data_IF_408924593686
#
_entry.id   IF_408924593686
#
_cell.length_a   1.000
_cell.length_b   1.000
_cell.length_c   1.000
_cell.angle_alpha   90.00
_cell.angle_beta   90.00
_cell.angle_gamma   90.00
#
_symmetry.space_group_name_H-M   'P 1'
#
loop_
_entity.id
_entity.type
_entity.pdbx_description
1 polymer ?
#
# COMPACT_ATOMS: atom_id res chain seq x y z
N UNK A 1 15.70 10.16 -19.54
CA UNK A 1 15.97 8.64 -19.62
C UNK A 1 14.60 8.46 -19.34
N UNK A 2 13.92 7.32 -20.07
CA UNK A 2 13.09 7.06 -19.90
C UNK A 2 12.92 5.40 -18.98
N UNK A 3 12.35 5.73 -18.16
CA UNK A 3 12.24 4.51 -17.01
C UNK A 3 11.00 3.53 -17.01
N UNK A 4 10.98 2.24 -16.76
CA UNK A 4 10.22 1.33 -16.60
C UNK A 4 9.19 1.61 -15.34
N UNK A 5 8.04 2.13 -14.91
CA UNK A 5 6.90 2.28 -14.11
C UNK A 5 5.84 1.67 -13.83
N UNK A 6 5.23 1.28 -12.91
CA UNK A 6 3.98 0.49 -12.25
C UNK A 6 2.82 1.01 -11.59
N UNK A 7 1.82 0.72 -12.10
CA UNK A 7 0.74 1.21 -11.09
C UNK A 7 -0.37 0.35 -11.17
N UNK A 8 -0.21 0.02 -9.64
CA UNK A 8 -1.13 -1.44 -9.42
C UNK A 8 -2.71 -0.64 -9.17
N UNK A 9 -3.85 -1.65 -9.80
CA UNK A 9 -5.27 -1.19 -9.77
C UNK A 9 -6.02 -2.20 -9.83
N UNK A 10 -7.35 -2.06 -9.23
CA UNK A 10 -8.09 -3.21 -9.18
C UNK A 10 -8.84 -3.18 -10.55
N UNK A 11 -8.67 -1.98 -11.13
CA UNK A 11 -9.67 -2.02 -12.53
C UNK A 11 -9.06 -2.17 -13.62
N UNK A 12 -9.51 -3.39 -14.54
CA UNK A 12 -8.95 -3.55 -15.62
C UNK A 12 -9.14 -2.92 -17.50
N UNK A 13 -8.38 -2.95 -18.53
CA UNK A 13 -9.00 -2.24 -19.39
C UNK A 13 -7.76 -0.97 -19.57
N UNK A 14 -7.45 -0.23 -18.43
CA UNK A 14 -6.98 1.08 -18.75
C UNK A 14 -6.03 1.39 -19.46
N UNK A 15 -5.90 2.06 -20.77
CA UNK A 15 -5.37 2.47 -21.86
C UNK A 15 -4.21 3.65 -21.94
N UNK A 16 -4.79 4.31 -20.67
CA UNK A 16 -4.05 5.66 -20.56
C UNK A 16 -4.46 5.89 -18.72
N UNK A 17 -3.64 6.23 -17.64
CA UNK A 17 -3.95 6.21 -16.34
C UNK A 17 -3.81 7.81 -16.22
N UNK A 18 -4.92 8.30 -15.75
CA UNK A 18 -5.08 9.92 -15.41
C UNK A 18 -4.82 10.13 -13.90
N UNK A 19 -4.75 11.51 -13.51
CA UNK A 19 -4.33 11.81 -12.57
C UNK A 19 -5.27 12.02 -11.63
N UNK A 20 -5.52 11.49 -10.59
CA UNK A 20 -6.57 11.23 -9.90
C UNK A 20 -6.47 12.20 -8.07
N UNK A 21 -7.04 13.16 -7.62
CA UNK A 21 -7.39 13.64 -6.29
C UNK A 21 -7.34 12.44 -4.89
N UNK A 22 -6.09 12.37 -4.74
CA UNK A 22 -6.07 11.60 -2.91
C UNK A 22 -6.25 12.32 -1.76
N UNK A 23 -5.89 12.12 -0.80
CA UNK A 23 -6.13 12.61 0.53
C UNK A 23 -5.00 14.08 0.12
N UNK A 24 -4.17 13.84 -0.45
CA UNK A 24 -3.32 15.13 -0.41
C UNK A 24 -3.96 16.46 -1.32
N UNK A 25 -5.17 16.56 -1.96
CA UNK A 25 -5.53 17.79 -2.79
C UNK A 25 -5.28 18.08 -3.78
N UNK A 26 -4.43 17.19 -4.67
CA UNK A 26 -3.93 17.52 -5.92
C UNK A 26 -3.90 16.18 -6.64
N UNK A 27 -4.00 16.56 -8.03
CA UNK A 27 -3.83 15.09 -8.74
C UNK A 27 -2.84 14.22 -9.39
N UNK A 28 -2.81 12.98 -8.96
CA UNK A 28 -1.55 12.68 -9.74
C UNK A 28 -1.87 11.46 -9.85
N UNK A 29 -1.29 10.59 -10.99
CA UNK A 29 -0.93 9.35 -10.75
C UNK A 29 0.06 8.84 -10.26
N UNK A 30 -0.03 7.50 -9.62
CA UNK A 30 0.92 7.01 -8.70
C UNK A 30 1.51 5.87 -9.14
N UNK A 31 2.99 5.95 -9.46
CA UNK A 31 4.01 4.90 -9.82
C UNK A 31 4.90 4.70 -8.88
N UNK A 32 5.45 3.02 -9.05
CA UNK A 32 6.61 2.56 -8.25
C UNK A 32 7.21 2.01 -9.05
N UNK A 33 8.99 2.14 -8.92
CA UNK A 33 9.76 1.47 -9.86
C UNK A 33 9.89 0.23 -9.70
N UNK A 34 9.00 -0.72 -8.59
CA UNK A 34 8.92 -2.14 -8.61
C UNK A 34 7.60 -2.44 -8.85
N UNK A 35 7.53 -3.72 -9.27
CA UNK A 35 6.34 -4.40 -9.87
C UNK A 35 5.56 -4.52 -8.58
N UNK A 36 6.18 -5.27 -7.44
CA UNK A 36 5.45 -5.68 -6.24
C UNK A 36 5.14 -4.50 -5.54
N UNK A 37 5.77 -3.77 -5.50
CA UNK A 37 5.53 -2.70 -4.27
C UNK A 37 3.90 -1.85 -5.31
N UNK A 38 3.81 -1.74 -6.53
CA UNK A 38 2.75 -1.26 -7.44
C UNK A 38 1.14 -2.01 -6.92
N UNK A 39 1.31 -3.85 -6.89
CA UNK A 39 0.86 -4.32 -6.94
C UNK A 39 -0.24 -4.47 -5.63
N UNK A 40 0.62 -4.56 -4.86
CA UNK A 40 -0.42 -4.38 -3.42
C UNK A 40 -1.44 -3.32 -3.49
N UNK A 41 -1.11 -2.24 -4.18
CA UNK A 41 -2.71 -1.37 -4.14
C UNK A 41 -3.39 -1.46 -5.22
N UNK A 42 -3.14 -2.86 -5.93
CA UNK A 42 -4.18 -3.48 -6.65
C UNK A 42 -5.80 -3.99 -6.24
N UNK A 43 -5.37 -4.24 -4.92
CA UNK A 43 -6.41 -4.11 -3.70
C UNK A 43 -6.27 -3.31 -2.80
N UNK A 44 -7.39 -3.46 -1.75
CA UNK A 44 -7.37 -2.59 -0.56
C UNK A 44 -8.13 -3.42 0.56
N UNK A 45 -7.59 -3.02 1.68
CA UNK A 45 -7.45 -3.36 3.14
C UNK A 45 -8.94 -2.38 3.52
N UNK A 46 -9.05 -1.09 2.96
CA UNK A 46 -9.57 -0.07 3.53
C UNK A 46 -10.23 0.62 2.48
N UNK A 47 -11.35 1.16 2.88
CA UNK A 47 -12.08 2.20 1.81
C UNK A 47 -11.41 3.88 1.91
N UNK A 48 -11.83 4.54 0.33
CA UNK A 48 -11.27 5.24 0.09
C UNK A 48 -11.97 6.76 1.20
N UNK A 49 -10.37 7.79 1.80
CA UNK A 49 -9.55 7.96 0.90
C UNK A 49 -8.32 7.20 1.27
N UNK A 50 -8.14 6.32 2.15
CA UNK A 50 -7.79 5.94 3.00
C UNK A 50 -6.36 4.25 2.05
N UNK A 51 -5.31 4.05 2.77
CA UNK A 51 -5.09 3.47 2.21
C UNK A 51 -3.86 2.59 3.70
N UNK A 52 -3.96 1.41 3.29
CA UNK A 52 -2.98 0.50 4.66
C UNK A 52 -2.68 -0.62 3.84
N UNK A 53 -1.01 -0.27 3.69
CA UNK A 53 -0.36 -1.35 3.01
C UNK A 53 1.00 -1.90 3.72
N UNK A 54 0.77 -2.39 4.54
CA UNK A 54 2.23 -2.65 5.92
C UNK A 54 3.29 -2.94 4.86
N UNK A 55 3.92 -2.10 4.28
CA UNK A 55 5.45 -2.81 3.60
C UNK A 55 6.50 -1.95 3.88
N UNK A 56 7.77 -2.51 3.76
CA UNK A 56 9.37 -1.63 3.83
C UNK A 56 10.15 -2.37 2.98
N UNK A 57 11.08 -1.66 2.64
CA UNK A 57 12.41 -1.83 1.71
C UNK A 57 13.26 -2.41 2.91
N UNK A 58 14.07 -3.27 3.38
CA UNK A 58 15.13 -3.33 3.87
C UNK A 58 16.65 -3.57 3.28
N UNK A 59 17.68 -3.30 3.93
CA UNK A 59 18.93 -2.37 3.55
C UNK A 59 19.62 -3.20 1.77
N UNK A 60 19.21 -4.11 1.83
CA UNK A 60 18.95 -5.13 0.47
C UNK A 60 18.41 -4.71 -0.55
N UNK A 61 17.09 -3.15 -0.31
CA UNK A 61 16.27 -3.75 -1.40
C UNK A 61 15.05 -4.30 -1.72
N UNK A 62 15.22 -5.53 -0.92
CA UNK A 62 13.96 -6.60 -0.28
C UNK A 62 12.93 -6.21 0.08
N UNK A 63 11.71 -5.97 -0.60
CA UNK A 63 10.57 -6.08 -0.31
C UNK A 63 10.00 -6.84 0.99
N UNK A 64 9.75 -6.18 1.95
CA UNK A 64 8.76 -6.95 2.99
C UNK A 64 7.84 -6.73 3.12
N UNK A 65 6.91 -7.03 3.19
CA UNK A 65 4.83 -6.98 3.50
C UNK A 65 5.04 -7.56 4.57
N UNK A 66 4.41 -7.01 5.85
CA UNK A 66 4.11 -7.36 7.40
C UNK A 66 2.51 -7.49 7.43
N UNK A 67 2.68 -8.77 8.14
CA UNK A 67 0.90 -9.14 8.49
C UNK A 67 0.82 -8.65 9.83
N UNK A 68 0.16 -7.46 10.39
CA UNK A 68 -0.08 -6.71 11.40
C UNK A 68 -1.01 -7.06 11.76
N UNK A 69 -2.00 -8.70 11.26
CA UNK A 69 -3.16 -8.93 12.20
C UNK A 69 -2.91 -10.60 11.35
N UNK A 70 -3.24 -11.45 12.04
CA UNK A 70 -3.41 -13.10 11.43
C UNK A 70 -4.02 -12.52 10.22
N UNK A 71 -3.44 -13.34 9.24
CA UNK A 71 -4.08 -13.85 7.90
C UNK A 71 -4.57 -12.17 6.90
N UNK A 72 -3.91 -11.26 7.38
CA UNK A 72 -3.89 -10.10 6.67
C UNK A 72 -3.79 -10.42 4.75
N UNK A 73 -2.97 -10.83 4.46
CA UNK A 73 -2.31 -10.75 2.94
C UNK A 73 -3.80 -11.99 2.39
N UNK A 74 -4.46 -12.77 3.47
CA UNK A 74 -5.27 -13.85 2.78
C UNK A 74 -6.63 -13.05 2.46
N UNK A 75 -7.25 -12.14 3.68
CA UNK A 75 -8.27 -11.77 3.50
C UNK A 75 -8.08 -10.24 3.01
N UNK A 76 -7.03 -9.67 2.18
CA UNK A 76 -6.87 -8.15 1.92
C UNK A 76 -6.94 -9.39 0.29
N UNK A 77 -5.57 -9.51 -0.02
CA UNK A 77 -6.30 -10.14 -1.51
C UNK A 77 -6.43 -11.58 -2.38
N UNK A 78 -7.11 -12.63 -1.01
CA UNK A 78 -7.25 -13.34 -1.34
C UNK A 78 -8.24 -13.87 -2.72
N UNK A 79 -8.44 -14.57 -3.63
CA UNK A 79 -9.61 -14.66 -4.68
C UNK A 79 -9.94 -13.19 -5.36
N UNK A 80 -9.23 -12.19 -4.73
CA UNK A 80 -9.32 -10.61 -5.78
C UNK A 80 -8.50 -10.94 -6.89
N UNK A 81 -9.01 -10.20 -8.13
CA UNK A 81 -8.29 -10.09 -9.27
C UNK A 81 -7.73 -8.96 -9.47
N UNK A 82 -6.24 -8.48 -9.69
CA UNK A 82 -5.96 -7.07 -9.93
C UNK A 82 -5.08 -7.03 -11.00
N UNK A 83 -4.21 -5.86 -11.42
CA UNK A 83 -3.68 -5.16 -12.31
C UNK A 83 -2.59 -4.92 -12.46
N UNK A 84 -1.72 -4.61 -12.53
CA UNK A 84 -0.34 -4.38 -13.02
C UNK A 84 -0.10 -3.53 -14.11
N UNK A 85 -0.29 -2.11 -14.25
CA UNK A 85 -0.21 -1.30 -15.50
C UNK A 85 1.71 -1.05 -15.60
N UNK A 86 2.28 -1.18 -16.71
CA UNK A 86 3.24 -0.95 -16.92
C UNK A 86 3.38 0.19 -18.10
N UNK A 87 4.01 1.26 -17.30
CA UNK A 87 4.14 2.56 -18.13
C UNK A 87 5.88 2.98 -18.54
N UNK A 88 5.90 3.66 -19.45
CA UNK A 88 7.25 4.24 -19.87
C UNK A 88 7.44 5.70 -19.89
N UNK A 89 7.97 6.45 -19.04
CA UNK A 89 8.03 7.77 -18.76
C UNK A 89 9.37 8.80 -18.99
N UNK A 90 9.86 9.89 -19.22
CA UNK A 90 11.53 10.21 -18.71
C UNK A 90 11.09 10.78 -17.47
N UNK A 91 11.90 10.34 -16.67
CA UNK A 91 12.05 10.66 -14.80
C UNK A 91 12.07 11.78 -14.16
N UNK A 92 12.37 12.77 -15.48
CA UNK A 92 12.78 13.77 -15.53
C UNK A 92 11.96 14.42 -15.36
N UNK A 93 10.71 13.60 -16.02
CA UNK A 93 9.27 14.89 -16.23
C UNK A 93 8.16 14.42 -15.20
N UNK A 94 8.72 13.38 -13.82
CA UNK A 94 8.19 12.88 -12.62
C UNK A 94 8.60 14.02 -11.11
N UNK A 95 7.86 14.07 -10.55
CA UNK A 95 8.13 14.25 -9.22
C UNK A 95 8.13 13.40 -8.28
N UNK A 96 9.10 13.18 -7.46
CA UNK A 96 9.91 12.26 -6.50
C UNK A 96 9.54 12.56 -4.97
N UNK A 97 9.09 11.59 -4.56
CA UNK A 97 9.05 11.65 -2.85
C UNK A 97 10.33 11.55 -1.93
N UNK A 98 10.83 12.73 -1.43
CA UNK A 98 12.02 12.65 -0.66
C UNK A 98 11.62 11.36 0.25
N UNK A 99 10.89 10.89 0.60
CA UNK A 99 10.59 9.60 2.06
C UNK A 99 10.44 8.71 1.35
N UNK A 100 10.13 8.56 0.27
CA UNK A 100 9.82 7.00 -0.86
C UNK A 100 10.82 6.90 -2.34
N UNK A 101 11.78 6.14 -2.38
CA UNK A 101 12.74 6.44 -3.03
C UNK A 101 12.64 5.64 -4.24
N UNK A 102 11.36 4.55 -4.17
CA UNK A 102 10.53 3.88 -5.39
C UNK A 102 8.98 4.69 -6.29
N UNK A 103 8.86 5.96 -4.97
CA UNK A 103 7.78 6.31 -5.79
C UNK A 103 7.99 7.62 -7.03
N UNK A 104 7.10 7.06 -7.74
CA UNK A 104 7.00 8.84 -8.76
C UNK A 104 5.66 8.87 -8.84
N UNK A 105 5.56 10.55 -9.91
CA UNK A 105 4.36 10.73 -9.85
C UNK A 105 4.52 11.61 -10.74
N UNK A 106 3.01 11.88 -12.08
CA UNK A 106 3.16 12.07 -12.94
C UNK A 106 2.12 13.82 -12.61
N UNK A 107 1.81 14.38 -13.00
CA UNK A 107 0.21 15.53 -13.16
C UNK A 107 0.05 15.12 -14.16
N UNK A 108 0.44 14.88 -15.59
CA UNK A 108 -0.02 14.68 -16.74
C UNK A 108 -0.49 13.07 -16.91
N UNK A 109 -1.77 13.05 -17.78
CA UNK A 109 -1.77 11.13 -17.82
C UNK A 109 -0.34 10.49 -18.95
N UNK A 110 -0.41 9.45 -18.12
CA UNK A 110 0.61 8.57 -19.09
C UNK A 110 -0.39 7.13 -19.66
N UNK A 111 0.05 7.22 -20.85
CA UNK A 111 -0.47 5.65 -21.79
C UNK A 111 0.71 4.40 -21.06
N UNK A 112 -0.51 3.69 -21.30
CA UNK A 112 0.15 2.33 -20.72
C UNK A 112 0.89 1.47 -21.75
N UNK A 113 2.03 1.16 -21.70
CA UNK A 113 2.50 0.41 -22.60
C UNK A 113 2.23 -1.40 -22.27
N UNK A 114 2.15 -1.78 -21.19
CA UNK A 114 1.73 -3.23 -20.78
C UNK A 114 0.84 -3.24 -19.37
N UNK A 115 -0.18 -4.36 -19.29
CA UNK A 115 -0.44 -4.82 -18.68
C UNK A 115 -0.33 -6.24 -18.19
N UNK A 116 -0.33 -6.59 -17.03
CA UNK A 116 0.01 -7.97 -15.99
C UNK A 116 -1.43 -7.81 -15.35
N UNK A 117 -2.88 -8.60 -15.81
CA UNK A 117 -3.70 -9.28 -15.51
C UNK A 117 -3.08 -10.64 -14.42
N UNK A 118 -3.70 -10.00 -13.31
CA UNK A 118 -3.48 -11.49 -11.64
C UNK A 118 -5.07 -11.58 -11.36
N UNK A 119 -4.92 -13.04 -12.02
CA UNK A 119 -6.34 -13.31 -11.74
C UNK A 119 -6.40 -13.68 -9.76
N UNK A 120 -5.25 -14.17 -9.39
CA UNK A 120 -5.48 -14.22 -7.97
C UNK A 120 -4.29 -13.32 -7.25
N UNK A 121 -4.48 -12.36 -6.77
CA UNK A 121 -3.20 -11.76 -5.93
C UNK A 121 -2.54 -12.17 -5.06
N UNK A 122 -3.05 -12.98 -4.13
CA UNK A 122 -2.86 -13.57 -3.07
C UNK A 122 -1.68 -14.94 -3.54
N UNK A 123 -2.19 -15.55 -4.80
CA UNK A 123 -1.43 -16.50 -5.02
C UNK A 123 0.27 -15.88 -5.97
N UNK A 124 -0.37 -14.98 -6.32
CA UNK A 124 0.74 -13.96 -6.92
C UNK A 124 2.17 -13.21 -6.66
N UNK A 125 1.47 -13.24 -5.01
CA UNK A 125 2.44 -12.76 -4.06
C UNK A 125 2.93 -13.45 -3.33
N UNK A 126 2.49 -14.83 -3.43
CA UNK A 126 2.87 -16.21 -2.81
C UNK A 126 4.35 -16.42 -3.44
N UNK A 127 3.74 -16.70 -5.01
CA UNK A 127 4.54 -17.12 -6.26
C UNK A 127 5.22 -16.00 -6.02
N UNK A 128 5.86 -14.64 -5.57
CA UNK A 128 7.11 -13.96 -5.87
C UNK A 128 7.72 -14.04 -4.48
N UNK A 129 6.98 -14.49 -3.07
CA UNK A 129 7.62 -15.18 -1.84
C UNK A 129 9.06 -16.34 -2.10
N UNK A 130 7.98 -17.29 -2.88
CA UNK A 130 8.59 -18.79 -3.37
C UNK A 130 9.94 -18.00 -4.24
N UNK A 131 10.10 -17.04 -5.46
CA UNK A 131 10.97 -16.76 -5.90
C UNK A 131 12.28 -15.67 -5.16
N UNK A 132 11.68 -15.27 -3.89
CA UNK A 132 13.13 -14.67 -3.12
C UNK A 132 12.66 -13.38 -3.39
N UNK A 133 11.62 -12.79 -4.19
CA UNK A 133 11.39 -11.15 -4.30
C UNK A 133 10.64 -10.74 -3.55
N UNK A 134 9.84 -11.11 -2.65
CA UNK A 134 8.89 -10.40 -1.65
C UNK A 134 9.46 -11.54 -0.58
N UNK A 135 9.23 -10.82 0.32
CA UNK A 135 9.47 -11.38 1.90
C UNK A 135 7.82 -11.19 2.90
N UNK A 136 7.31 -12.13 2.92
CA UNK A 136 5.84 -11.70 3.54
C UNK A 136 6.68 -12.39 5.41
N UNK A 137 6.40 -11.46 5.90
CA UNK A 137 6.40 -11.66 7.52
C UNK A 137 5.02 -11.91 8.02
N UNK A 138 5.19 -13.04 8.18
CA UNK A 138 3.54 -13.57 9.16
C UNK A 138 3.43 -13.19 10.28
N UNK A 139 2.31 -12.79 10.71
CA UNK A 139 1.63 -12.45 11.65
C UNK A 139 2.04 -13.02 13.20
N UNK A 140 2.11 -14.43 12.90
CA UNK A 140 2.93 -15.37 13.96
C UNK A 140 4.74 -15.60 14.31
N UNK A 141 4.91 -14.83 13.26
CA UNK A 141 6.48 -14.58 13.30
C UNK A 141 6.91 -13.30 13.72
N UNK A 142 6.28 -12.60 14.14
CA UNK A 142 6.30 -10.70 14.99
C UNK A 142 6.73 -11.35 16.25
N UNK A 143 7.67 -10.52 16.71
CA UNK A 143 8.42 -10.80 18.10
C UNK A 143 7.27 -9.40 19.12
N UNK A 144 6.75 -9.71 20.16
CA UNK A 144 6.47 -8.61 20.86
C UNK A 144 7.05 -7.08 20.65
N UNK A 145 8.30 -7.20 20.61
CA UNK A 145 9.21 -5.66 20.25
C UNK A 145 8.65 -5.17 19.03
N UNK A 146 8.72 -6.23 18.23
CA UNK A 146 7.91 -5.79 16.21
C UNK A 146 6.34 -5.31 16.28
N UNK A 147 5.91 -6.37 16.59
CA UNK A 147 4.50 -5.90 16.81
C UNK A 147 4.00 -4.63 17.90
N UNK A 148 5.07 -4.03 18.49
CA UNK A 148 4.77 -2.93 19.60
C UNK A 148 5.03 -1.39 18.62
N UNK A 149 6.36 -1.80 17.60
CA UNK A 149 6.41 -1.09 17.19
C UNK A 149 5.18 -0.60 15.93
N UNK A 150 4.74 -1.42 15.03
CA UNK A 150 4.02 -1.42 14.67
C UNK A 150 2.19 -0.66 15.49
N UNK A 151 2.05 -1.14 16.17
CA UNK A 151 0.97 -0.43 17.01
C UNK A 151 1.16 0.90 17.54
N UNK A 152 2.63 1.42 17.73
CA UNK A 152 3.21 2.47 17.97
C UNK A 152 2.91 3.29 16.90
N UNK A 153 3.26 3.34 16.02
CA UNK A 153 2.83 3.99 14.55
C UNK A 153 1.87 4.25 13.98
N UNK A 154 0.46 2.93 14.68
CA UNK A 154 -0.61 3.52 14.04
C UNK A 154 -1.13 4.20 15.10
N UNK A 155 -0.67 4.05 16.12
CA UNK A 155 -1.22 5.02 17.61
C UNK A 155 -0.90 6.36 17.14
N UNK A 156 0.25 6.53 16.66
CA UNK A 156 1.11 8.10 16.50
C UNK A 156 -0.34 8.56 14.88
N UNK A 157 0.01 7.84 14.10
CA UNK A 157 -1.30 8.08 13.11
C UNK A 157 -2.26 8.56 13.40
N UNK A 158 -3.06 7.63 14.38
CA UNK A 158 -4.93 7.99 15.49
C UNK A 158 -4.50 9.28 16.08
N UNK A 159 -3.58 9.72 16.68
CA UNK A 159 -3.54 10.44 17.69
C UNK A 159 -3.25 12.01 16.68
N UNK A 160 -2.49 12.07 15.84
CA UNK A 160 -1.84 13.14 15.01
C UNK A 160 -3.10 13.29 13.89
N UNK A 161 -4.04 12.18 13.40
CA UNK A 161 -4.86 12.65 12.51
C UNK A 161 -6.52 12.71 12.90
N UNK A 162 -6.90 11.62 14.13
CA UNK A 162 -8.22 11.95 14.14
C UNK A 162 -8.53 12.01 16.04
N UNK A 163 -7.45 13.18 16.40
CA UNK A 163 -7.42 13.59 17.92
C UNK A 163 -8.59 14.85 17.86
N UNK A 164 -9.66 14.40 18.48
CA UNK A 164 -10.64 15.46 18.37
C UNK A 164 -11.96 15.53 17.51
N UNK A 165 -11.41 14.73 16.62
CA UNK A 165 -12.60 14.75 15.44
C UNK A 165 -13.39 13.55 15.84
N UNK A 166 -14.61 13.43 14.70
CA UNK A 166 -15.60 12.65 14.74
C UNK A 166 -14.55 11.35 14.49
N UNK A 167 -15.06 10.07 15.30
CA UNK A 167 -14.34 9.08 14.61
C UNK A 167 -15.36 8.14 14.05
N UNK A 168 -16.15 8.43 13.29
CA UNK A 168 -16.79 7.52 12.80
C UNK A 168 -16.58 7.58 10.88
N UNK A 169 -15.43 7.03 11.09
CA UNK A 169 -14.64 6.83 9.45
C UNK A 169 -13.84 6.07 9.48
N UNK A 170 -13.98 5.00 7.88
CA UNK A 170 -13.17 3.97 7.58
C UNK A 170 -11.99 3.47 8.06
N UNK A 171 -11.25 4.68 7.92
CA UNK A 171 -9.78 4.00 8.96
C UNK A 171 -10.05 3.85 10.31
N UNK A 172 -10.63 4.40 11.29
CA UNK A 172 -10.93 4.34 12.41
C UNK A 172 -11.79 3.12 13.04
N UNK A 173 -12.83 2.67 11.85
CA UNK A 173 -13.64 1.67 11.92
C UNK A 173 -12.60 0.39 11.78
N UNK A 174 -11.77 0.22 10.79
CA UNK A 174 -10.35 -0.50 10.12
C UNK A 174 -9.66 -1.05 11.78
N UNK A 175 -8.74 0.07 12.29
CA UNK A 175 -8.16 -0.21 13.57
C UNK A 175 -9.29 -0.85 14.31
N UNK A 176 -10.19 -0.65 14.98
CA UNK A 176 -10.90 -1.27 16.00
C UNK A 176 -11.19 -2.44 15.46
N UNK A 177 -11.38 -3.00 14.34
CA UNK A 177 -11.79 -4.21 13.86
C UNK A 177 -10.45 -5.15 14.12
N UNK A 178 -9.55 -4.64 13.39
CA UNK A 178 -8.11 -5.28 13.20
C UNK A 178 -7.21 -5.06 14.50
N UNK A 179 -6.99 -4.27 15.20
CA UNK A 179 -5.90 -3.90 16.14
C UNK A 179 -6.51 -3.36 16.90
N UNK A 180 -7.65 -3.87 18.15
CA UNK A 180 -8.11 -3.38 19.07
C UNK A 180 -7.80 -3.02 19.82
N UNK A 181 -6.30 -3.77 20.65
CA UNK A 181 -5.36 -2.48 21.36
C UNK A 181 -4.88 -1.50 21.21
N UNK A 182 -4.76 -1.21 20.00
CA UNK A 182 -4.20 0.04 19.59
C UNK A 182 -5.56 1.00 19.83
N UNK A 183 -6.39 1.01 19.57
CA UNK A 183 -8.08 1.86 19.51
C UNK A 183 -8.11 1.91 21.07
N UNK A 184 -7.80 1.12 22.10
CA UNK A 184 -8.17 1.22 23.26
C UNK A 184 -7.29 1.98 23.77
N UNK A 185 -5.55 1.74 23.50
CA UNK A 185 -4.83 2.87 23.71
C UNK A 185 -4.95 4.46 23.27
N UNK A 186 -5.74 4.65 22.22
CA UNK A 186 -6.00 5.57 21.75
C UNK A 186 -7.15 6.12 22.40
N UNK A 187 -8.29 5.73 23.19
CA UNK A 187 -9.29 6.40 23.58
C UNK A 187 -8.64 6.44 25.10
N UNK A 188 -7.72 6.29 25.21
CA UNK A 188 -7.12 6.56 26.62
C UNK A 188 -6.00 7.77 26.30
N UNK A 189 -5.14 7.59 25.49
CA UNK A 189 -4.30 8.68 25.11
C UNK A 189 -4.98 10.28 24.38
N UNK A 190 -5.83 10.20 23.82
CA UNK A 190 -6.10 11.14 23.03
C UNK A 190 -7.69 11.82 23.33
N UNK A 191 -7.94 11.06 25.10
CA UNK A 191 -8.87 12.45 26.05
C UNK A 191 -8.25 13.92 26.52
#
# INVERSE_FOLDING_TARGET
MAILLYHGSSVGGLQTLQPFTADHGKPYVYFSTSDISAAFYAARAIERPYYWVPYSYIAQGKITYTEVWRNALQEVYGGKTGYVYCCEADDKNLLRFPTHRSLRLSTEPVPVSHCEKIDNLQDWFLQREREGKLVIQRYESLTPDQLSLWHGMVLEELISSFSGVDFNNPYTRFVQEKLPAVWDRFLHEAQ
#
